data_IF_117121874760
#
_entry.id   IF_117121874760
#
_cell.length_a   1.000
_cell.length_b   1.000
_cell.length_c   1.000
_cell.angle_alpha   90.00
_cell.angle_beta   90.00
_cell.angle_gamma   90.00
#
_symmetry.space_group_name_H-M   'P 1'
#
loop_
_entity.id
_entity.type
_entity.pdbx_description
1 polymer ?
#
# COMPACT_ATOMS: atom_id res chain seq x y z
N UNK A 1 -13.68 9.38 -8.29
CA UNK A 1 -13.60 11.08 -7.84
C UNK A 1 -12.60 11.38 -7.40
N UNK A 2 -12.20 12.48 -8.12
CA UNK A 2 -11.25 13.18 -7.81
C UNK A 2 -11.13 14.19 -6.14
N UNK A 3 -10.59 13.41 -5.22
CA UNK A 3 -10.88 14.52 -4.10
C UNK A 3 -9.72 15.74 -3.93
N UNK A 4 -10.22 16.75 -4.08
CA UNK A 4 -9.15 17.77 -4.70
C UNK A 4 -9.15 18.07 -3.42
N UNK A 5 -7.12 17.34 -2.45
CA UNK A 5 -6.82 17.50 -1.70
C UNK A 5 -6.48 19.18 -1.52
N UNK A 6 -7.43 20.07 -0.52
CA UNK A 6 -6.47 21.34 0.17
C UNK A 6 -6.03 21.27 1.22
N UNK A 7 -5.04 21.85 1.22
CA UNK A 7 -4.08 21.80 2.07
C UNK A 7 -4.55 21.92 3.79
N UNK A 8 -3.93 21.34 4.69
CA UNK A 8 -4.46 21.30 6.45
C UNK A 8 -5.25 22.09 7.25
N UNK A 9 -5.05 23.16 6.64
CA UNK A 9 -5.44 23.87 7.28
C UNK A 9 -6.62 24.38 7.24
N UNK A 10 -7.85 24.38 6.21
CA UNK A 10 -9.04 24.72 6.58
C UNK A 10 -9.81 24.02 7.38
N UNK A 11 -10.65 24.65 8.11
CA UNK A 11 -11.69 24.55 9.34
C UNK A 11 -12.95 23.95 8.78
N UNK A 12 -13.11 24.23 7.43
CA UNK A 12 -14.31 23.43 6.89
C UNK A 12 -14.68 22.00 6.90
N UNK A 13 -13.01 21.08 6.92
CA UNK A 13 -13.16 19.38 6.88
C UNK A 13 -14.23 18.90 8.24
N UNK A 14 -14.28 19.73 8.99
CA UNK A 14 -14.48 19.56 10.22
C UNK A 14 -16.05 20.06 10.64
N UNK A 15 -16.78 20.74 9.78
CA UNK A 15 -17.82 21.67 10.10
C UNK A 15 -18.87 21.55 8.98
N UNK A 16 -18.27 20.94 7.88
CA UNK A 16 -19.45 20.53 6.50
C UNK A 16 -19.60 19.05 6.27
N UNK A 17 -20.26 18.74 6.31
CA UNK A 17 -20.46 17.05 6.06
C UNK A 17 -21.71 17.10 5.16
N UNK A 18 -21.27 16.91 3.70
CA UNK A 18 -22.10 16.45 2.57
C UNK A 18 -22.29 14.92 2.76
N UNK A 19 -23.46 14.81 2.26
CA UNK A 19 -23.90 13.15 2.25
C UNK A 19 -22.94 12.08 1.21
N UNK A 20 -22.27 11.73 2.04
CA UNK A 20 -21.23 10.63 1.23
C UNK A 20 -21.98 9.44 0.01
N UNK A 21 -21.70 9.80 -1.37
CA UNK A 21 -22.54 8.33 -1.91
C UNK A 21 -21.62 7.32 -2.63
N UNK A 22 -21.74 6.44 -2.47
CA UNK A 22 -20.42 5.34 -2.73
C UNK A 22 -21.22 4.73 -3.99
N UNK A 23 -20.67 5.16 -5.49
CA UNK A 23 -20.98 4.64 -7.09
C UNK A 23 -20.54 2.63 -6.27
N UNK A 24 -21.70 1.83 -6.79
CA UNK A 24 -20.91 0.42 -6.71
C UNK A 24 -20.21 0.30 -7.31
N UNK A 25 -19.30 -0.40 -6.83
CA UNK A 25 -17.99 -1.06 -7.98
C UNK A 25 -18.53 -1.92 -9.07
N UNK A 26 -18.20 -1.96 -10.49
CA UNK A 26 -18.66 -2.77 -11.71
C UNK A 26 -17.92 -3.76 -11.53
N UNK A 27 -16.23 -3.54 -10.41
CA UNK A 27 -15.72 -5.13 -10.83
C UNK A 27 -15.02 -5.22 -9.46
N UNK A 28 -14.85 -6.58 -8.96
CA UNK A 28 -14.27 -6.75 -7.53
C UNK A 28 -12.66 -6.87 -7.39
N UNK A 29 -12.55 -6.37 -6.33
CA UNK A 29 -10.79 -6.29 -6.32
C UNK A 29 -10.41 -7.67 -6.70
N UNK A 30 -8.92 -7.71 -7.06
CA UNK A 30 -8.48 -9.27 -7.25
C UNK A 30 -6.96 -8.98 -6.69
N UNK A 31 -6.63 -9.93 -6.26
CA UNK A 31 -5.32 -10.24 -5.85
C UNK A 31 -4.29 -9.50 -6.44
N UNK A 32 -3.30 -8.81 -6.14
CA UNK A 32 -1.93 -8.25 -6.63
C UNK A 32 -2.52 -6.54 -7.51
N UNK A 33 -3.85 -6.39 -7.09
CA UNK A 33 -3.59 -5.13 -7.94
C UNK A 33 -3.56 -3.88 -6.87
N UNK A 34 -3.33 -2.91 -7.36
CA UNK A 34 -2.73 -1.81 -7.00
C UNK A 34 -4.78 -0.95 -6.36
N UNK A 35 -4.31 -0.60 -5.06
CA UNK A 35 -5.89 -0.20 -4.89
C UNK A 35 -5.42 1.20 -4.07
N UNK A 36 -6.69 1.93 -4.43
CA UNK A 36 -6.47 3.33 -3.45
C UNK A 36 -8.21 3.03 -2.55
N UNK A 37 -7.68 3.37 -1.19
CA UNK A 37 -8.55 2.95 -0.16
C UNK A 37 -8.39 4.55 0.96
N UNK A 38 -9.43 4.55 1.94
CA UNK A 38 -9.66 5.23 2.97
C UNK A 38 -8.65 4.53 3.92
N UNK A 39 -7.54 5.31 4.41
CA UNK A 39 -6.79 4.46 5.53
C UNK A 39 -7.98 4.62 6.73
N UNK A 40 -7.95 3.00 7.06
CA UNK A 40 -8.89 2.58 8.73
C UNK A 40 -8.17 3.08 10.02
N UNK A 41 -7.08 3.17 9.85
CA UNK A 41 -6.38 3.46 11.22
C UNK A 41 -6.82 5.10 11.31
N UNK A 42 -7.02 6.17 10.31
CA UNK A 42 -7.20 7.36 10.34
C UNK A 42 -8.65 7.56 10.86
N UNK A 43 -8.14 7.64 12.23
CA UNK A 43 -9.87 7.85 12.96
C UNK A 43 -10.01 9.57 13.59
N UNK A 44 -8.57 10.45 13.62
CA UNK A 44 -8.58 11.14 14.66
C UNK A 44 -9.26 12.70 13.68
N UNK A 45 -10.44 13.38 14.21
CA UNK A 45 -10.56 14.33 13.26
C UNK A 45 -9.38 15.63 13.11
N UNK A 46 -8.84 15.55 14.18
CA UNK A 46 -7.62 16.36 14.18
C UNK A 46 -6.40 15.58 14.72
N UNK A 47 -5.65 15.78 14.18
CA UNK A 47 -3.79 14.74 14.52
C UNK A 47 -3.33 15.28 15.39
N UNK A 48 -3.40 16.79 15.79
CA UNK A 48 -3.05 17.12 17.39
C UNK A 48 -3.85 16.83 18.60
N UNK A 49 -4.83 16.80 18.29
CA UNK A 49 -5.94 16.49 19.61
C UNK A 49 -6.32 14.77 19.70
N UNK A 50 -5.22 14.32 20.92
CA UNK A 50 -5.29 12.99 21.34
C UNK A 50 -6.48 12.62 22.97
N UNK A 51 -7.64 13.67 22.79
CA UNK A 51 -8.26 13.58 23.99
C UNK A 51 -9.01 12.76 23.09
N UNK A 52 -9.25 11.58 24.26
CA UNK A 52 -10.58 10.37 24.49
C UNK A 52 -11.86 10.83 24.36
N UNK A 53 -12.95 9.90 23.22
CA UNK A 53 -13.81 10.48 22.79
C UNK A 53 -14.61 11.77 22.25
N UNK A 54 -13.80 12.69 22.36
CA UNK A 54 -13.67 13.99 21.70
C UNK A 54 -13.61 13.53 20.18
N UNK A 55 -12.26 13.09 19.76
CA UNK A 55 -11.91 13.40 18.04
C UNK A 55 -11.98 11.88 17.38
N UNK A 56 -11.99 11.01 17.93
CA UNK A 56 -12.22 9.44 17.31
C UNK A 56 -12.97 8.97 16.08
N UNK A 57 -13.70 10.33 15.81
CA UNK A 57 -14.78 10.16 14.88
C UNK A 57 -14.35 10.82 13.83
N UNK A 58 -13.93 10.05 12.21
CA UNK A 58 -13.60 10.75 10.58
C UNK A 58 -14.30 9.93 10.10
N UNK A 59 -15.13 10.51 9.81
CA UNK A 59 -16.23 10.13 8.54
C UNK A 59 -14.79 9.56 7.61
N UNK A 60 -15.68 8.54 6.83
CA UNK A 60 -14.97 7.65 5.22
C UNK A 60 -13.82 8.41 4.57
N UNK A 61 -15.28 9.52 4.06
CA UNK A 61 -15.02 10.66 2.82
C UNK A 61 -13.57 11.28 3.17
N UNK A 62 -13.54 11.75 4.77
CA UNK A 62 -12.24 12.67 5.32
C UNK A 62 -11.08 11.65 5.53
N UNK A 63 -11.07 10.50 5.79
CA UNK A 63 -10.00 9.82 5.70
C UNK A 63 -8.74 9.80 4.68
N UNK A 64 -7.44 9.71 5.40
CA UNK A 64 -6.82 9.86 4.00
C UNK A 64 -6.46 8.77 2.92
N UNK A 65 -6.35 9.18 2.06
CA UNK A 65 -6.13 8.17 0.80
C UNK A 65 -5.24 7.78 0.71
N UNK A 66 -4.79 5.83 0.68
CA UNK A 66 -3.92 5.62 0.74
C UNK A 66 -3.59 4.50 -0.76
N UNK A 67 -2.17 4.32 -1.42
CA UNK A 67 -2.33 3.49 -2.48
C UNK A 67 -1.62 2.73 -1.89
N UNK A 68 -1.91 1.08 -1.95
CA UNK A 68 -1.29 -0.18 -1.69
C UNK A 68 -1.33 -1.19 -2.64
N UNK A 69 -0.70 -1.99 -2.31
CA UNK A 69 -1.22 -3.32 -3.49
C UNK A 69 -1.97 -4.32 -2.75
N UNK A 70 -3.35 -5.00 -2.89
CA UNK A 70 -3.78 -6.13 -2.53
C UNK A 70 -3.18 -7.10 -2.86
N UNK A 71 -2.68 -7.83 -1.67
CA UNK A 71 -1.68 -9.05 -1.68
C UNK A 71 -3.17 -10.35 -0.93
N UNK A 72 -3.93 -9.85 -0.21
CA UNK A 72 -4.70 -10.79 0.23
C UNK A 72 -6.36 -9.94 0.07
N UNK A 73 -6.96 -11.49 -0.55
CA UNK A 73 -8.17 -11.23 -0.48
C UNK A 73 -9.16 -11.39 0.07
N UNK A 74 -10.57 -11.39 0.47
CA UNK A 74 -11.99 -12.15 1.26
C UNK A 74 -11.96 -13.24 0.90
N UNK A 75 -11.29 -14.56 2.43
CA UNK A 75 -11.39 -15.71 2.18
C UNK A 75 -10.26 -16.08 1.97
N UNK A 76 -8.85 -15.30 2.07
CA UNK A 76 -7.82 -15.88 1.92
C UNK A 76 -7.07 -15.93 3.14
N UNK A 77 -6.19 -17.38 3.29
CA UNK A 77 -5.30 -17.61 4.72
C UNK A 77 -3.87 -16.78 4.26
N UNK A 78 -3.53 -15.59 4.41
CA UNK A 78 -2.14 -15.03 4.39
C UNK A 78 -1.37 -15.07 5.48
N UNK A 79 0.14 -15.45 5.23
CA UNK A 79 1.70 -15.79 5.93
C UNK A 79 2.31 -14.71 4.96
N UNK A 80 3.35 -14.20 5.89
CA UNK A 80 4.47 -13.84 5.67
C UNK A 80 5.98 -15.00 5.90
N UNK A 81 6.87 -15.09 5.19
CA UNK A 81 7.57 -16.17 5.43
C UNK A 81 8.95 -15.34 4.55
N UNK A 82 9.94 -14.39 5.10
CA UNK A 82 11.39 -14.04 4.88
C UNK A 82 10.58 -12.54 4.04
N UNK A 83 9.74 -12.26 4.55
CA UNK A 83 9.35 -10.52 4.00
C UNK A 83 8.43 -11.11 2.14
N UNK A 84 8.07 -12.60 1.87
CA UNK A 84 7.59 -12.68 1.02
C UNK A 84 6.13 -13.21 1.37
N UNK A 85 4.83 -13.13 0.74
CA UNK A 85 3.79 -13.43 0.93
C UNK A 85 3.15 -14.55 0.42
N UNK A 86 2.66 -15.25 1.08
CA UNK A 86 2.24 -16.81 1.11
C UNK A 86 0.37 -16.76 1.31
N UNK A 87 0.06 -16.95 0.20
CA UNK A 87 -1.89 -17.22 -0.08
C UNK A 87 -2.13 -18.34 0.27
N UNK A 88 -2.82 -19.71 0.92
CA UNK A 88 -3.39 -20.47 1.54
C UNK A 88 -1.67 -21.68 1.40
N UNK A 89 -0.96 -21.33 1.76
CA UNK A 89 0.25 -22.16 1.89
C UNK A 89 1.09 -22.03 0.54
N UNK A 90 0.79 -21.38 -0.25
CA UNK A 90 1.60 -20.53 -1.71
C UNK A 90 2.18 -19.67 -1.90
N UNK A 91 3.51 -20.11 -2.29
CA UNK A 91 4.19 -18.29 -2.35
C UNK A 91 3.22 -17.35 -3.51
N UNK A 92 3.02 -16.40 -2.82
CA UNK A 92 1.96 -15.99 -4.21
C UNK A 92 2.75 -15.05 -5.20
N UNK A 93 2.38 -15.06 -6.61
CA UNK A 93 2.99 -14.63 -7.74
C UNK A 93 2.56 -13.38 -8.08
N UNK A 94 3.78 -12.31 -8.14
CA UNK A 94 3.05 -10.95 -8.69
C UNK A 94 2.99 -10.82 -9.96
N UNK A 95 2.67 -9.60 -10.82
CA UNK A 95 2.99 -9.23 -12.18
C UNK A 95 3.97 -8.77 -12.32
N UNK A 96 4.63 -8.98 -13.34
CA UNK A 96 5.34 -8.95 -13.69
C UNK A 96 6.36 -7.56 -13.60
N UNK A 97 5.62 -6.52 -13.85
CA UNK A 97 5.68 -5.06 -13.31
C UNK A 97 6.05 -4.72 -11.84
N UNK A 98 5.93 -5.47 -11.09
CA UNK A 98 5.41 -5.57 -9.01
C UNK A 98 7.10 -5.99 -8.90
N UNK A 99 7.57 -4.25 -8.33
CA UNK A 99 8.85 -4.65 -7.65
C UNK A 99 9.12 -4.31 -6.27
N UNK A 100 9.20 -5.49 -5.81
CA UNK A 100 9.56 -5.10 -3.93
C UNK A 100 10.57 -4.75 -3.78
N UNK A 101 10.67 -3.65 -2.55
CA UNK A 101 11.87 -3.66 -2.20
C UNK A 101 11.82 -4.05 -0.81
N UNK A 102 13.37 -3.96 -0.61
CA UNK A 102 13.83 -4.56 0.59
C UNK A 102 14.90 -4.23 1.05
N UNK A 103 15.05 -3.96 2.53
CA UNK A 103 16.25 -3.71 2.84
C UNK A 103 17.88 -4.83 3.06
N UNK A 104 18.54 -4.00 3.09
CA UNK A 104 20.38 -4.92 2.81
C UNK A 104 20.73 -4.48 3.25
N UNK A 105 21.92 -5.58 4.40
CA UNK A 105 22.96 -4.88 4.80
C UNK A 105 24.36 -5.68 4.08
N UNK A 106 25.11 -4.66 4.37
CA UNK A 106 26.42 -5.47 3.68
C UNK A 106 27.47 -4.92 4.28
N UNK A 107 29.18 -5.57 3.74
CA UNK A 107 30.47 -5.16 3.91
C UNK A 107 31.34 -3.85 3.40
N UNK A 108 31.92 -2.94 3.53
CA UNK A 108 33.00 -2.48 2.69
C UNK A 108 33.82 -3.28 2.41
N UNK A 109 34.65 -3.30 1.64
CA UNK A 109 36.21 -3.85 1.31
C UNK A 109 37.43 -3.01 1.89
N UNK A 110 38.06 -3.77 2.38
CA UNK A 110 39.13 -3.58 3.29
C UNK A 110 39.83 -2.51 2.56
N UNK A 111 40.17 -0.81 3.10
CA UNK A 111 41.12 0.04 2.58
C UNK A 111 40.32 1.18 1.45
N UNK A 112 38.61 0.82 1.26
CA UNK A 112 38.04 1.35 0.49
C UNK A 112 36.74 2.36 1.10
N UNK A 113 36.08 2.99 0.51
CA UNK A 113 35.01 3.63 1.27
C UNK A 113 34.17 4.32 0.08
N UNK A 114 32.93 4.97 0.54
CA UNK A 114 32.42 5.67 -0.60
C UNK A 114 32.25 6.59 -0.58
N UNK A 115 32.14 7.28 -2.00
CA UNK A 115 32.49 8.82 -1.67
C UNK A 115 31.46 9.66 -1.11
N UNK A 116 31.30 11.11 -0.78
CA UNK A 116 30.65 11.75 -0.50
C UNK A 116 29.45 12.12 -1.14
N UNK A 117 29.26 11.26 -2.52
CA UNK A 117 27.93 11.81 -3.58
C UNK A 117 27.17 10.33 -3.40
N UNK A 118 27.72 9.24 -2.97
CA UNK A 118 27.31 8.23 -2.91
C UNK A 118 25.85 7.78 -3.13
N UNK A 119 25.33 9.02 -2.17
CA UNK A 119 23.44 8.87 -2.21
C UNK A 119 23.16 9.53 -3.81
N UNK A 120 23.80 10.57 -4.13
CA UNK A 120 23.37 10.83 -5.96
C UNK A 120 23.42 10.05 -7.07
N UNK A 121 24.61 8.99 -6.25
CA UNK A 121 25.20 7.31 -7.47
C UNK A 121 23.90 7.01 -7.27
N UNK A 122 23.35 6.52 -5.97
CA UNK A 122 22.33 5.34 -5.64
C UNK A 122 20.93 5.73 -6.12
N UNK A 123 20.27 7.54 -6.37
CA UNK A 123 19.26 7.58 -6.68
C UNK A 123 19.68 7.22 -8.39
N UNK A 124 21.05 8.02 -9.02
CA UNK A 124 20.99 8.20 -10.28
C UNK A 124 21.23 6.89 -10.74
N UNK A 125 22.06 6.44 -10.70
CA UNK A 125 22.27 5.01 -11.34
C UNK A 125 21.92 3.67 -10.54
N UNK A 126 21.75 3.68 -9.20
CA UNK A 126 21.21 2.20 -9.24
C UNK A 126 19.92 2.13 -9.00
N UNK A 127 18.94 2.82 -9.01
CA UNK A 127 17.64 3.36 -8.53
C UNK A 127 17.47 2.89 -7.15
N UNK A 128 18.27 3.39 -6.07
CA UNK A 128 17.96 2.87 -4.83
C UNK A 128 17.89 4.78 -4.34
N UNK A 129 16.26 4.36 -3.92
CA UNK A 129 15.36 6.32 -3.72
C UNK A 129 15.68 6.52 -2.24
N UNK A 130 15.83 5.07 -1.21
CA UNK A 130 16.21 5.66 0.17
C UNK A 130 16.95 5.66 1.10
N UNK A 131 18.25 6.08 0.19
CA UNK A 131 19.28 6.07 0.58
C UNK A 131 20.42 5.34 1.38
N UNK A 132 21.16 5.87 1.33
CA UNK A 132 22.87 4.24 2.28
C UNK A 132 23.08 5.28 3.67
N UNK A 133 22.68 4.02 4.81
CA UNK A 133 23.89 4.10 6.09
C UNK A 133 24.85 3.78 5.62
N UNK A 134 25.75 4.07 5.98
CA UNK A 134 27.29 3.55 6.52
C UNK A 134 28.45 4.01 7.25
N UNK A 135 29.43 2.90 8.12
CA UNK A 135 30.23 3.46 8.42
C UNK A 135 31.48 2.94 7.53
N UNK A 136 32.78 2.56 8.59
CA UNK A 136 34.21 2.41 8.03
C UNK A 136 34.25 0.80 7.12
N UNK A 137 33.62 0.11 7.74
CA UNK A 137 33.17 -1.34 7.47
C UNK A 137 32.24 -1.81 6.91
N UNK A 138 30.83 -1.48 6.70
CA UNK A 138 29.82 -1.60 6.93
C UNK A 138 28.91 -0.68 6.18
N UNK A 139 27.54 -1.09 5.99
CA UNK A 139 26.54 -0.42 5.26
C UNK A 139 25.15 -0.75 5.35
N UNK A 140 24.23 -0.26 5.24
CA UNK A 140 22.63 -0.73 5.25
C UNK A 140 22.10 0.39 3.92
N UNK A 141 21.20 -0.18 3.24
CA UNK A 141 19.93 0.15 2.12
C UNK A 141 18.61 -0.03 3.04
N UNK A 142 17.91 0.48 2.91
CA UNK A 142 16.67 1.01 3.64
C UNK A 142 15.61 0.30 3.05
N UNK A 143 15.85 0.26 1.49
CA UNK A 143 14.99 -0.05 0.50
C UNK A 143 15.50 -0.52 -0.93
N UNK A 144 15.90 -1.32 -1.78
CA UNK A 144 16.20 -1.57 -2.44
C UNK A 144 15.45 -2.89 -3.77
N UNK A 145 15.29 -2.64 -4.55
CA UNK A 145 15.14 -4.34 -5.61
C UNK A 145 16.58 -5.13 -5.68
N UNK A 146 15.83 -6.38 -6.33
CA UNK A 146 17.16 -7.49 -5.97
C UNK A 146 17.73 -6.72 -7.57
N UNK A 147 17.39 -6.08 -8.60
CA UNK A 147 18.06 -6.01 -9.68
C UNK A 147 19.06 -4.38 -9.14
N UNK A 148 18.22 -3.79 -8.26
CA UNK A 148 19.24 -2.70 -8.05
C UNK A 148 20.79 -2.84 -7.39
N UNK A 149 20.40 -4.06 -6.44
CA UNK A 149 20.94 -4.54 -5.04
C UNK A 149 22.35 -5.70 -6.21
N UNK A 150 21.90 -6.06 -7.68
CA UNK A 150 22.68 -7.08 -8.65
C UNK A 150 23.83 -5.92 -9.18
N UNK A 151 23.41 -5.22 -9.62
CA UNK A 151 23.82 -3.55 -10.13
C UNK A 151 24.96 -2.86 -9.20
N UNK A 152 24.43 -2.72 -7.60
CA UNK A 152 25.35 -2.29 -6.80
C UNK A 152 26.71 -2.88 -6.33
N UNK A 153 26.20 -4.23 -6.26
CA UNK A 153 27.43 -5.42 -6.11
C UNK A 153 28.53 -5.02 -6.88
N UNK A 154 28.15 -4.62 -8.02
CA UNK A 154 29.47 -4.18 -8.95
C UNK A 154 29.93 -3.00 -8.61
N UNK A 155 29.87 -2.35 -7.44
CA UNK A 155 31.03 -1.12 -6.84
C UNK A 155 31.68 -1.74 -6.67
N UNK A 156 32.89 -0.72 -6.49
CA UNK A 156 34.26 -1.43 -6.56
C UNK A 156 34.61 -1.35 -4.67
N UNK A 157 33.96 -0.29 -4.16
CA UNK A 157 33.77 -0.27 -2.54
C UNK A 157 33.20 -1.96 -1.50
N UNK A 158 32.08 -1.92 -2.63
CA UNK A 158 31.22 -3.31 -2.26
C UNK A 158 32.20 -4.67 -1.74
N UNK A 159 31.81 -5.18 -0.60
CA UNK A 159 32.66 -6.45 0.00
C UNK A 159 31.20 -7.72 -0.55
N UNK A 160 30.50 -7.42 0.64
CA UNK A 160 29.22 -8.22 0.43
C UNK A 160 27.82 -7.48 0.69
N UNK A 161 27.14 -7.86 -0.06
CA UNK A 161 25.46 -7.53 0.15
C UNK A 161 24.51 -8.74 0.68
N UNK A 162 23.67 -8.57 1.55
CA UNK A 162 22.73 -9.54 2.29
C UNK A 162 21.25 -9.14 1.79
N UNK A 163 20.27 -9.70 2.37
CA UNK A 163 19.39 -9.11 2.60
C UNK A 163 18.66 -9.01 4.16
N UNK A 164 18.24 -8.04 4.88
CA UNK A 164 18.10 -8.29 6.25
C UNK A 164 17.34 -8.81 6.47
N UNK A 165 17.06 -9.91 7.09
CA UNK A 165 15.92 -10.37 7.45
C UNK A 165 15.68 -10.42 9.01
N UNK A 166 14.48 -10.50 9.82
CA UNK A 166 13.97 -10.33 11.06
C UNK A 166 14.20 -12.10 11.15
N UNK A 167 14.32 -12.33 12.12
CA UNK A 167 14.40 -14.12 12.57
C UNK A 167 12.71 -14.15 13.10
N UNK A 168 12.14 -15.54 13.07
CA UNK A 168 10.85 -15.87 13.80
C UNK A 168 10.81 -15.76 15.01
N UNK A 169 9.93 -15.41 16.28
CA UNK A 169 10.49 -15.35 17.17
C UNK A 169 10.60 -13.43 17.75
N UNK A 170 11.53 -12.98 17.05
CA UNK A 170 11.73 -11.34 16.77
C UNK A 170 10.42 -10.47 17.11
N UNK A 171 9.22 -10.72 18.07
CA UNK A 171 8.31 -9.93 17.63
C UNK A 171 8.48 -8.55 17.70
N UNK A 172 7.51 -7.67 17.07
CA UNK A 172 7.49 -6.45 16.94
C UNK A 172 6.14 -6.26 17.71
N UNK A 173 6.00 -5.40 19.19
CA UNK A 173 4.16 -5.12 19.54
C UNK A 173 3.61 -3.84 18.54
N UNK A 174 4.33 -2.88 17.84
CA UNK A 174 3.88 -2.43 16.87
C UNK A 174 3.06 -2.58 15.66
N UNK A 175 3.47 -3.90 15.09
CA UNK A 175 2.48 -4.02 14.69
C UNK A 175 1.37 -5.16 15.17
N UNK A 176 0.22 -5.00 13.53
CA UNK A 176 -1.02 -5.71 14.31
C UNK A 176 -1.10 -7.20 14.27
N UNK A 177 -1.55 -7.30 15.40
CA UNK A 177 -2.79 -6.79 15.94
C UNK A 177 -2.47 -5.66 17.55
N UNK A 178 -1.19 -5.80 17.51
CA UNK A 178 -0.74 -5.04 18.51
C UNK A 178 -0.87 -5.74 20.20
N UNK A 179 -0.31 -7.29 20.20
CA UNK A 179 -1.12 -8.17 21.02
C UNK A 179 0.01 -9.00 21.49
N UNK A 180 0.76 -8.71 22.53
CA UNK A 180 2.10 -10.01 23.06
C UNK A 180 1.90 -11.33 22.73
N UNK A 181 0.57 -11.81 22.69
CA UNK A 181 0.78 -13.36 21.94
C UNK A 181 0.84 -13.64 21.13
N UNK A 182 0.67 -12.45 20.26
CA UNK A 182 1.60 -11.87 18.59
C UNK A 182 2.87 -12.27 18.52
N UNK A 183 3.90 -13.26 18.56
CA UNK A 183 5.22 -12.80 18.06
C UNK A 183 5.60 -12.54 16.76
N UNK A 184 4.82 -11.79 15.91
CA UNK A 184 5.25 -11.18 14.45
C UNK A 184 6.21 -10.48 14.38
N UNK A 185 6.45 -10.21 12.70
CA UNK A 185 7.73 -8.95 12.65
C UNK A 185 7.40 -8.96 11.37
N UNK A 186 7.91 -7.88 10.57
CA UNK A 186 7.76 -7.36 9.24
C UNK A 186 7.94 -8.73 8.19
N UNK A 187 9.14 -9.55 8.37
CA UNK A 187 9.54 -10.11 7.70
C UNK A 187 8.51 -11.59 8.00
N UNK A 188 8.12 -11.47 9.53
CA UNK A 188 7.67 -13.19 9.66
C UNK A 188 5.86 -13.11 10.32
N UNK A 189 5.10 -12.97 9.54
CA UNK A 189 3.58 -12.90 10.13
C UNK A 189 2.69 -13.64 9.37
N UNK A 190 2.04 -13.70 10.44
CA UNK A 190 0.42 -15.06 10.47
C UNK A 190 1.11 -16.40 10.83
N UNK A 191 0.11 -17.41 10.36
CA UNK A 191 -0.74 -17.52 9.53
C UNK A 191 -2.25 -16.27 10.20
N UNK A 192 -3.36 -15.62 9.04
CA UNK A 192 -4.02 -14.78 9.08
C UNK A 192 -5.24 -15.02 8.26
N UNK A 193 -6.45 -15.36 8.89
CA UNK A 193 -7.23 -15.26 8.17
C UNK A 193 -8.20 -13.99 7.36
N UNK A 194 -8.29 -13.38 5.97
CA UNK A 194 -9.06 -12.32 5.52
C UNK A 194 -10.69 -12.65 5.79
N UNK A 195 -11.33 -12.02 6.54
CA UNK A 195 -12.65 -12.23 6.62
C UNK A 195 -13.37 -11.72 5.30
N UNK A 196 -14.27 -13.11 4.90
CA UNK A 196 -15.17 -12.81 3.97
C UNK A 196 -16.95 -12.63 4.40
N UNK A 197 -17.53 -11.92 3.36
CA UNK A 197 -19.14 -11.66 4.08
C UNK A 197 -19.67 -13.26 3.72
N UNK A 198 -20.50 -13.13 5.18
CA UNK A 198 -21.37 -14.12 5.03
C UNK A 198 -20.50 -15.35 5.96
N UNK A 199 -19.30 -15.16 5.76
CA UNK A 199 -18.27 -16.63 6.29
C UNK A 199 -18.47 -16.66 8.06
N UNK A 200 -18.69 -17.36 8.53
CA UNK A 200 -18.77 -17.58 9.98
C UNK A 200 -17.54 -17.99 10.68
N UNK A 201 -16.90 -17.60 11.56
CA UNK A 201 -15.84 -18.26 12.09
C UNK A 201 -15.99 -18.57 13.54
N UNK A 202 -15.21 -19.19 14.11
CA UNK A 202 -15.11 -19.17 16.05
C UNK A 202 -14.57 -18.13 16.04
N UNK A 203 -14.72 -17.53 17.45
CA UNK A 203 -13.69 -16.45 18.08
C UNK A 203 -13.99 -16.81 19.58
N UNK A 204 -12.25 -16.84 19.93
CA UNK A 204 -12.43 -16.68 21.12
C UNK A 204 -11.49 -15.75 21.26
N UNK A 205 -10.98 -16.02 23.03
CA UNK A 205 -9.65 -15.01 23.72
C UNK A 205 -8.77 -15.15 22.77
N UNK A 206 -7.94 -15.92 21.64
CA UNK A 206 -7.02 -15.82 21.48
C UNK A 206 -7.12 -15.54 20.08
N UNK A 207 -8.14 -15.36 19.26
CA UNK A 207 -8.47 -14.94 17.88
C UNK A 207 -8.71 -13.50 18.36
N UNK A 208 -9.18 -13.16 19.17
CA UNK A 208 -10.25 -12.18 19.36
C UNK A 208 -9.12 -10.76 18.58
N UNK A 209 -8.11 -10.77 19.42
CA UNK A 209 -7.30 -9.48 18.87
C UNK A 209 -7.30 -9.15 17.48
N UNK A 210 -7.60 -9.96 16.31
CA UNK A 210 -7.46 -10.08 15.22
C UNK A 210 -8.88 -9.41 14.79
N UNK A 211 -10.20 -9.66 15.55
CA UNK A 211 -10.96 -9.64 14.36
C UNK A 211 -11.72 -8.09 15.44
N UNK A 212 -11.67 -8.04 16.66
CA UNK A 212 -11.98 -7.53 17.52
C UNK A 212 -12.57 -6.29 16.85
N UNK A 213 -11.44 -5.09 16.53
CA UNK A 213 -12.05 -3.89 15.83
C UNK A 213 -12.27 -3.97 14.48
N UNK A 214 -12.64 -4.90 13.95
CA UNK A 214 -13.87 -5.25 12.13
C UNK A 214 -15.09 -5.50 13.19
N UNK A 215 -15.21 -6.01 13.70
CA UNK A 215 -16.54 -6.30 14.76
C UNK A 215 -17.36 -5.34 15.33
N UNK A 216 -15.99 -4.50 16.19
CA UNK A 216 -16.89 -3.31 16.56
C UNK A 216 -16.69 -1.94 16.12
N UNK A 217 -15.71 -1.67 14.87
CA UNK A 217 -15.53 0.00 14.48
C UNK A 217 -16.27 -0.18 13.15
N UNK A 218 -15.89 -1.30 12.17
CA UNK A 218 -16.65 -1.40 11.16
C UNK A 218 -17.80 -2.17 10.63
N UNK A 219 -18.37 -3.07 11.37
CA UNK A 219 -19.31 -3.84 11.79
C UNK A 219 -20.54 -3.09 13.03
N UNK A 220 -19.69 -2.27 13.46
CA UNK A 220 -20.96 -1.42 14.39
C UNK A 220 -21.53 -2.26 15.84
N UNK A 221 -21.07 -3.50 16.08
CA UNK A 221 -21.31 -4.06 17.54
C UNK A 221 -20.40 -3.61 18.76
N UNK A 222 -21.10 -3.92 19.81
CA UNK A 222 -20.34 -3.99 20.78
C UNK A 222 -19.53 -5.54 21.21
N UNK A 223 -18.43 -5.49 21.40
CA UNK A 223 -17.92 -6.37 21.90
C UNK A 223 -16.36 -6.35 22.93
N UNK A 224 -16.54 -7.32 24.21
CA UNK A 224 -15.85 -7.57 24.91
C UNK A 224 -15.45 -8.96 25.51
N UNK A 225 -14.43 -9.23 26.34
CA UNK A 225 -14.21 -10.28 27.23
C UNK A 225 -14.30 -9.99 28.48
N UNK A 226 -14.60 -11.55 29.10
CA UNK A 226 -14.93 -11.50 30.31
C UNK A 226 -14.78 -12.81 30.99
N UNK A 227 -13.37 -13.36 31.25
CA UNK A 227 -12.56 -13.99 31.65
C UNK A 227 -12.56 -14.93 29.97
N UNK A 228 -13.19 -16.13 30.20
CA UNK A 228 -12.83 -16.87 29.14
C UNK A 228 -14.03 -16.52 27.59
N UNK A 229 -14.98 -16.04 27.93
CA UNK A 229 -16.39 -15.74 27.20
C UNK A 229 -16.05 -14.30 26.73
N UNK A 230 -16.57 -14.42 25.02
CA UNK A 230 -16.56 -13.40 24.91
C UNK A 230 -18.00 -13.11 24.44
N UNK A 231 -18.06 -11.80 24.86
CA UNK A 231 -19.93 -11.01 24.46
C UNK A 231 -19.88 -10.29 22.89
N UNK A 232 -20.90 -10.24 22.34
CA UNK A 232 -20.78 -9.75 21.38
C UNK A 232 -22.57 -8.88 21.70
N UNK A 233 -22.95 -7.68 21.87
CA UNK A 233 -23.95 -7.23 21.93
C UNK A 233 -24.54 -7.50 23.19
N UNK A 234 -23.97 -7.78 24.08
CA UNK A 234 -24.27 -8.31 25.34
C UNK A 234 -24.47 -9.62 25.33
N UNK A 235 -24.40 -10.57 24.40
CA UNK A 235 -24.67 -11.79 24.41
C UNK A 235 -23.38 -13.05 24.47
N UNK A 236 -23.55 -13.75 25.09
CA UNK A 236 -22.04 -14.93 24.71
C UNK A 236 -21.86 -15.65 23.48
N UNK A 237 -21.02 -15.35 22.86
CA UNK A 237 -20.61 -15.86 21.41
C UNK A 237 -19.92 -16.42 21.12
N UNK A 238 -19.27 -17.26 20.31
CA UNK A 238 -18.41 -18.52 19.96
C UNK A 238 -17.98 -17.92 18.56
N UNK A 239 -19.31 -17.53 18.06
CA UNK A 239 -18.99 -17.19 16.30
C UNK A 239 -18.99 -16.12 15.68
N UNK A 240 -19.06 -15.54 14.70
CA UNK A 240 -19.31 -14.37 14.27
C UNK A 240 -19.49 -14.30 12.56
N UNK A 241 -19.94 -13.98 12.27
CA UNK A 241 -20.68 -14.24 10.90
C UNK A 241 -20.22 -12.98 10.18
N UNK A 242 -19.41 -12.35 9.38
CA UNK A 242 -19.01 -11.08 9.26
C UNK A 242 -20.27 -10.70 7.69
N UNK A 243 -20.07 -9.35 7.59
CA UNK A 243 -20.73 -8.06 7.13
C UNK A 243 -20.34 -7.74 6.02
N UNK A 244 -19.34 -8.09 5.80
CA UNK A 244 -18.91 -7.65 4.75
C UNK A 244 -17.21 -8.46 3.97
N UNK A 245 -16.84 -7.80 3.16
CA UNK A 245 -15.47 -8.37 2.83
C UNK A 245 -14.36 -7.58 3.19
N UNK A 246 -12.95 -8.14 3.44
CA UNK A 246 -11.92 -7.35 4.05
C UNK A 246 -11.24 -7.89 2.90
N UNK A 247 -9.84 -6.64 2.91
CA UNK A 247 -9.08 -6.81 2.25
C UNK A 247 -7.38 -7.00 2.93
N UNK A 248 -6.38 -7.43 2.77
CA UNK A 248 -4.30 -7.14 2.98
C UNK A 248 -3.80 -6.54 1.95
N UNK A 249 -3.53 -5.01 2.67
CA UNK A 249 -2.91 -4.36 1.41
C UNK A 249 -1.54 -4.33 1.95
N UNK A 250 -0.64 -4.23 1.31
CA UNK A 250 0.74 -4.10 1.39
C UNK A 250 1.17 -3.49 0.23
N UNK A 251 2.83 -2.27 0.83
CA UNK A 251 3.45 -1.44 0.22
C UNK A 251 4.27 -2.04 -0.49
N UNK A 252 4.63 -1.83 -1.97
CA UNK A 252 5.95 -2.52 -2.30
C UNK A 252 6.96 -2.31 -1.72
N UNK A 253 7.27 -1.38 -1.30
CA UNK A 253 8.43 -1.11 -0.28
C UNK A 253 8.15 -1.82 1.00
N UNK A 254 8.76 -2.89 0.91
CA UNK A 254 8.26 -4.18 2.57
C UNK A 254 8.61 -3.53 3.46
N UNK A 255 9.88 -2.65 4.06
CA UNK A 255 10.12 -2.52 4.78
C UNK A 255 10.65 -0.74 5.20
N UNK A 256 9.60 0.08 4.15
CA UNK A 256 9.48 1.35 4.34
C UNK A 256 8.18 1.93 4.10
N UNK A 257 6.86 0.98 3.97
CA UNK A 257 5.74 1.09 3.97
C UNK A 257 4.91 0.68 5.63
N UNK A 258 3.94 2.17 5.66
CA UNK A 258 3.20 1.69 6.76
C UNK A 258 1.80 0.93 5.93
N UNK A 259 1.61 -0.09 6.27
CA UNK A 259 0.68 -0.91 5.35
C UNK A 259 -0.25 -1.95 6.75
N UNK A 260 -1.33 -2.67 5.81
CA UNK A 260 -1.88 -3.50 6.89
C UNK A 260 -0.63 -4.31 8.19
N UNK A 261 0.26 -4.71 7.67
CA UNK A 261 0.98 -5.31 9.24
C UNK A 261 0.82 -4.37 10.11
N UNK A 262 1.10 -3.22 10.20
CA UNK A 262 0.57 -2.26 11.07
C UNK A 262 -0.65 -1.93 11.71
N UNK A 263 -1.70 -1.83 10.39
CA UNK A 263 -3.02 -1.56 11.07
C UNK A 263 -4.11 -2.25 10.32
N UNK A 264 -3.86 -3.54 9.81
CA UNK A 264 -4.93 -4.33 10.15
C UNK A 264 -5.76 -4.49 8.61
N UNK A 265 -6.82 -5.24 8.72
CA UNK A 265 -7.70 -5.32 8.03
C UNK A 265 -8.11 -3.73 6.84
N UNK A 266 -8.54 -3.55 5.22
CA UNK A 266 -9.00 -2.90 4.91
C UNK A 266 -10.62 -3.33 4.67
N UNK A 267 -11.65 -3.13 5.40
CA UNK A 267 -13.26 -3.42 4.92
C UNK A 267 -13.22 -2.56 3.53
N UNK A 268 -14.37 -3.06 3.16
CA UNK A 268 -14.76 -3.07 1.51
C UNK A 268 -15.30 -1.75 1.40
N UNK A 269 -16.24 -1.28 2.24
CA UNK A 269 -16.37 0.16 2.32
C UNK A 269 -15.59 1.52 2.09
N UNK A 270 -14.01 0.68 2.52
CA UNK A 270 -12.80 1.61 2.72
C UNK A 270 -12.52 2.11 0.91
N UNK A 271 -12.84 0.86 0.16
CA UNK A 271 -12.25 0.93 -0.54
C UNK A 271 -12.66 2.05 -2.20
N UNK A 272 -11.69 2.98 -2.36
CA UNK A 272 -12.04 4.16 -3.32
C UNK A 272 -12.33 3.24 -4.69
N UNK A 273 -11.31 2.29 -5.25
CA UNK A 273 -11.21 2.23 -6.38
C UNK A 273 -9.80 1.60 -6.58
N UNK A 274 -9.86 1.31 -8.48
CA UNK A 274 -8.31 0.49 -8.77
C UNK A 274 -7.84 1.84 -9.84
N UNK A 275 -6.68 2.24 -9.93
CA UNK A 275 -6.27 3.26 -10.62
C UNK A 275 -6.07 2.33 -11.81
N UNK A 276 -6.40 2.63 -13.13
CA UNK A 276 -6.39 1.70 -13.88
C UNK A 276 -5.42 2.72 -15.90
N UNK A 277 -4.99 3.89 -15.16
CA UNK A 277 -4.15 4.60 -16.06
C UNK A 277 -3.39 5.57 -16.03
N UNK A 278 -2.27 5.54 -16.30
CA UNK A 278 -1.32 6.60 -16.08
C UNK A 278 -0.91 7.46 -17.45
N UNK A 279 -1.50 9.03 -17.05
CA UNK A 279 -1.70 9.60 -17.85
C UNK A 279 -0.31 10.65 -18.21
N UNK A 280 0.32 11.05 -16.53
CA UNK A 280 1.50 11.24 -16.69
C UNK A 280 2.43 10.58 -15.58
N UNK A 281 3.61 11.10 -15.57
CA UNK A 281 4.77 10.45 -14.41
C UNK A 281 5.70 11.33 -14.17
N UNK A 282 6.16 11.47 -13.25
CA UNK A 282 7.14 12.64 -13.13
C UNK A 282 7.92 12.01 -12.09
N UNK A 283 9.72 12.47 -12.61
CA UNK A 283 10.70 11.62 -11.37
C UNK A 283 11.20 13.24 -10.96
N UNK A 284 11.04 12.89 -9.49
CA UNK A 284 11.25 14.01 -8.91
C UNK A 284 12.72 14.36 -8.79
N UNK A 285 13.66 13.25 -9.13
CA UNK A 285 15.24 13.23 -9.26
C UNK A 285 15.87 13.84 -10.54
N UNK A 286 15.32 13.71 -11.56
CA UNK A 286 15.13 13.89 -13.07
C UNK A 286 15.82 15.39 -12.83
N UNK A 287 16.48 15.88 -14.26
CA UNK A 287 16.69 16.87 -14.65
C UNK A 287 15.82 17.18 -15.89
N UNK A 288 15.49 18.57 -16.18
CA UNK A 288 14.95 19.19 -17.63
C UNK A 288 13.91 18.03 -18.08
N UNK A 289 14.12 17.79 -19.33
CA UNK A 289 12.62 16.68 -19.80
C UNK A 289 13.07 15.18 -19.38
N UNK A 290 13.59 14.81 -18.86
CA UNK A 290 14.21 14.17 -17.62
C UNK A 290 13.58 13.49 -16.61
N UNK A 291 12.73 14.85 -16.33
CA UNK A 291 12.23 14.61 -14.97
C UNK A 291 10.60 13.84 -15.58
N UNK A 292 10.30 14.08 -16.81
CA UNK A 292 9.01 13.13 -17.51
C UNK A 292 9.53 11.69 -17.35
N UNK A 293 8.54 10.63 -16.89
CA UNK A 293 8.95 9.23 -16.84
C UNK A 293 8.00 8.89 -18.38
N UNK A 294 8.77 9.27 -19.40
CA UNK A 294 8.19 9.10 -20.83
C UNK A 294 7.95 7.50 -21.16
N UNK A 295 8.48 6.53 -20.43
CA UNK A 295 7.92 5.16 -20.80
C UNK A 295 6.53 4.97 -19.75
N UNK A 296 6.48 5.68 -19.10
CA UNK A 296 4.99 5.60 -18.09
C UNK A 296 3.36 6.37 -18.65
N UNK A 297 4.16 7.43 -19.44
CA UNK A 297 3.15 8.20 -20.04
C UNK A 297 2.05 7.75 -20.87
N UNK A 298 1.01 8.31 -20.67
CA UNK A 298 -0.24 7.46 -21.29
C UNK A 298 -0.08 5.96 -21.47
N UNK A 299 0.11 5.09 -20.17
CA UNK A 299 0.39 3.49 -20.26
C UNK A 299 -0.72 3.52 -18.77
N UNK A 300 -1.35 1.70 -18.88
CA UNK A 300 -2.30 1.18 -18.12
C UNK A 300 -1.02 1.17 -16.86
N UNK A 301 -2.04 0.96 -15.49
CA UNK A 301 -1.23 0.65 -14.57
C UNK A 301 -1.09 -0.72 -14.34
N UNK A 302 -2.14 -1.67 -14.62
CA UNK A 302 -2.16 -3.24 -14.43
C UNK A 302 -2.20 -4.00 -15.90
N UNK A 303 -0.89 -4.29 -16.19
CA UNK A 303 -0.84 -5.42 -16.82
C UNK A 303 0.66 -6.34 -16.92
N UNK A 304 0.46 -7.41 -17.36
CA UNK A 304 2.00 -8.12 -17.69
C UNK A 304 2.67 -7.95 -18.39
N UNK A 305 3.71 -8.25 -18.55
CA UNK A 305 4.79 -7.53 -19.43
C UNK A 305 5.21 -6.33 -19.65
N UNK A 306 6.00 -5.33 -20.98
CA UNK A 306 6.41 -4.22 -21.09
C UNK A 306 5.25 -3.51 -21.06
N UNK A 307 5.54 -1.96 -20.62
CA UNK A 307 4.49 -0.85 -20.98
C UNK A 307 4.18 -0.40 -21.93
N UNK A 308 3.08 -0.53 -22.27
CA UNK A 308 3.05 0.18 -24.16
C UNK A 308 2.18 1.79 -23.45
N UNK A 309 3.00 2.63 -24.34
CA UNK A 309 2.35 4.06 -24.48
C UNK A 309 1.04 3.97 -25.51
N UNK A 310 0.42 4.45 -25.27
CA UNK A 310 -0.69 5.32 -25.98
C UNK A 310 -0.55 6.57 -26.57
N UNK A 311 0.25 7.06 -26.27
CA UNK A 311 0.56 8.78 -26.08
C UNK A 311 0.49 8.94 -27.82
N UNK A 312 1.26 8.49 -28.58
CA UNK A 312 1.06 8.63 -30.45
C UNK A 312 -0.28 8.28 -30.63
N UNK A 313 -1.60 7.30 -30.39
CA UNK A 313 -2.49 6.96 -30.57
C UNK A 313 -3.22 8.46 -30.38
N UNK A 314 -3.43 8.88 -28.73
CA UNK A 314 -3.64 10.30 -28.88
C UNK A 314 -3.54 11.19 -29.30
N UNK A 315 -2.00 11.59 -29.98
CA UNK A 315 -1.86 12.85 -30.91
C UNK A 315 -2.19 12.76 -31.82
N UNK A 316 -2.88 11.25 -32.84
CA UNK A 316 -3.08 11.56 -33.97
C UNK A 316 -4.80 11.28 -33.48
N UNK A 317 -5.45 11.17 -32.84
CA UNK A 317 -6.73 11.39 -32.38
C UNK A 317 -6.69 12.88 -32.54
N UNK A 318 -6.47 13.67 -31.82
CA UNK A 318 -6.31 15.28 -31.45
C UNK A 318 -6.16 15.62 -33.09
N UNK A 319 -4.97 15.15 -33.85
CA UNK A 319 -4.25 15.81 -34.97
C UNK A 319 -5.72 15.72 -35.97
N UNK A 320 -6.82 14.63 -36.06
CA UNK A 320 -7.62 14.12 -36.70
C UNK A 320 -9.01 14.95 -36.50
N UNK A 321 -9.59 14.93 -34.95
CA UNK A 321 -10.12 15.95 -34.68
C UNK A 321 -9.59 17.33 -35.18
N UNK A 322 -8.63 17.66 -34.75
CA UNK A 322 -8.28 19.33 -35.39
C UNK A 322 -8.38 19.62 -36.99
N UNK A 323 -8.34 18.75 -37.76
CA UNK A 323 -8.20 18.34 -39.19
C UNK A 323 -10.01 18.70 -39.70
N UNK A 324 -10.32 17.42 -38.48
CA UNK A 324 -12.16 17.44 -39.07
C UNK A 324 -12.37 19.14 -38.46
N UNK A 325 -12.14 19.45 -37.70
CA UNK A 325 -12.66 20.68 -36.99
C UNK A 325 -12.18 21.60 -38.25
N UNK A 326 -11.08 21.85 -38.66
CA UNK A 326 -10.94 22.96 -39.69
C UNK A 326 -11.54 23.06 -41.29
N UNK A 327 -11.95 21.45 -41.24
CA UNK A 327 -12.87 21.13 -42.70
C UNK A 327 -14.07 21.65 -42.35
N UNK A 328 -14.70 21.14 -41.16
CA UNK A 328 -16.27 21.35 -40.83
C UNK A 328 -16.43 23.28 -41.05
N UNK A 329 -15.14 24.02 -40.75
CA UNK A 329 -14.96 25.61 -40.16
C UNK A 329 -14.87 25.84 -41.61
N UNK A 330 -14.16 25.61 -42.81
CA UNK A 330 -13.98 25.95 -44.14
C UNK A 330 -15.35 25.32 -44.71
N UNK A 331 -16.16 24.29 -44.75
CA UNK A 331 -17.49 23.93 -45.36
C UNK A 331 -18.43 24.73 -45.08
N UNK A 332 -18.61 25.38 -43.98
CA UNK A 332 -19.46 26.22 -43.36
C UNK A 332 -18.98 27.40 -43.96
N UNK A 333 -18.29 27.67 -44.06
CA UNK A 333 -17.98 29.29 -45.14
C UNK A 333 -18.09 29.47 -46.37
N UNK A 334 -18.38 28.13 -47.08
CA UNK A 334 -18.43 28.06 -48.49
C UNK A 334 -19.56 27.90 -48.91
N UNK A 335 -20.52 27.59 -47.83
CA UNK A 335 -22.12 27.21 -48.18
C UNK A 335 -22.56 28.53 -47.66
#
# INVERSE_FOLDING_TARGET
MCQIHLDGNFTWKNKLQLPYLRIPGWEKIKRNEIVVFNQPADTLLDMNDFTPNRNYYKPIDKKTNLVKRCVGIAGDTLEIIDGYVYINGKKNKLPGRARLQFSYMGTIKPGKGFSRNINTRLKTYYDITDGMRFNSTNFELSAATEESIELFKKHPSVGSVERRIVPKGQGDISLFPQDPAYNWNMDQFGPIYIPKKGVTISIDTTNLPLYKRLISEYEGNTIYAKGNQIYINGKVATTYTFKQDYYWMMGDNRNSSIDARRWGFVPENHVVGKPVFIWMSWNTNGKGLNKIRWDRVFTTVHADGPRRSYLIHFVILLLLNYGYRKWRKRKKEAA
#
